data_IF_359175929544
#
_entry.id   IF_359175929544
#
_cell.length_a   1.000
_cell.length_b   1.000
_cell.length_c   1.000
_cell.angle_alpha   90.00
_cell.angle_beta   90.00
_cell.angle_gamma   90.00
#
_symmetry.space_group_name_H-M   'P 1'
#
loop_
_entity.id
_entity.type
_entity.pdbx_description
1 polymer ?
#
# COMPACT_ATOMS: atom_id res chain seq x y z
N UNK A 1 21.26 -5.24 0.80
CA UNK A 1 19.37 -5.29 0.18
C UNK A 1 18.98 -4.39 0.65
N UNK A 2 17.86 -3.61 0.03
CA UNK A 2 17.03 -2.56 0.50
C UNK A 2 16.06 -3.66 1.43
N UNK A 3 15.60 -3.06 2.43
CA UNK A 3 14.37 -3.96 3.16
C UNK A 3 13.34 -3.59 2.62
N UNK A 4 12.34 -4.25 2.52
CA UNK A 4 11.24 -3.60 2.38
C UNK A 4 10.27 -2.65 2.73
N UNK A 5 10.50 -2.38 4.13
CA UNK A 5 10.29 -1.35 5.21
C UNK A 5 10.60 -0.35 4.39
N UNK A 6 12.07 -0.10 3.88
CA UNK A 6 12.39 1.34 3.66
C UNK A 6 12.07 1.59 2.52
N UNK A 7 11.68 0.34 1.31
CA UNK A 7 10.64 0.65 0.33
C UNK A 7 10.09 1.44 -0.04
N UNK A 8 8.52 0.86 1.13
CA UNK A 8 7.30 1.39 1.36
C UNK A 8 7.65 2.87 1.93
N UNK A 9 8.30 3.05 2.97
CA UNK A 9 8.87 4.04 3.44
C UNK A 9 8.79 5.35 2.38
N UNK A 10 10.11 5.11 1.77
CA UNK A 10 10.38 5.90 0.76
C UNK A 10 9.07 6.31 -0.57
N UNK A 11 8.52 5.26 -1.37
CA UNK A 11 7.62 5.00 -1.72
C UNK A 11 6.12 5.83 -1.20
N UNK A 12 5.73 6.15 -0.17
CA UNK A 12 4.94 6.80 0.54
C UNK A 12 5.74 8.16 0.41
N UNK A 13 6.70 8.57 0.61
CA UNK A 13 7.07 10.16 0.59
C UNK A 13 6.86 10.60 -0.40
N UNK A 14 7.66 9.72 -1.65
CA UNK A 14 8.06 10.09 -3.03
C UNK A 14 6.60 10.26 -3.57
N UNK A 15 5.47 9.27 -3.37
CA UNK A 15 4.01 9.83 -3.84
C UNK A 15 3.74 10.87 -3.22
N UNK A 16 3.54 11.31 -2.21
CA UNK A 16 3.21 12.58 -1.29
C UNK A 16 3.91 13.87 -2.05
N UNK A 17 5.24 14.06 -2.05
CA UNK A 17 6.17 14.99 -2.63
C UNK A 17 5.86 14.79 -3.53
N UNK A 18 5.70 14.10 -5.26
CA UNK A 18 5.40 14.24 -6.67
C UNK A 18 3.86 14.53 -6.39
N UNK A 19 2.86 14.16 -5.65
CA UNK A 19 1.40 14.52 -5.58
C UNK A 19 1.10 16.19 -5.11
N UNK A 20 1.98 16.99 -4.26
CA UNK A 20 2.19 17.66 -4.11
C UNK A 20 2.82 18.73 -5.10
N UNK A 21 3.90 18.08 -5.59
CA UNK A 21 4.15 18.43 -6.89
C UNK A 21 3.45 18.97 -8.17
N UNK A 22 2.49 18.08 -8.49
CA UNK A 22 1.47 17.38 -9.25
C UNK A 22 0.74 18.26 -8.99
N UNK A 23 -0.01 19.34 -7.98
CA UNK A 23 -0.71 20.16 -7.45
C UNK A 23 -0.48 21.68 -7.82
N UNK A 24 0.80 21.74 -7.75
CA UNK A 24 1.26 23.42 -8.32
C UNK A 24 0.68 23.85 -9.30
N UNK A 25 0.23 25.18 -8.95
CA UNK A 25 -0.56 25.77 -10.23
C UNK A 25 0.63 25.79 -11.96
N UNK A 26 1.55 26.59 -11.68
CA UNK A 26 2.22 25.88 -12.25
C UNK A 26 2.62 24.69 -13.39
N UNK A 27 2.75 23.47 -12.88
CA UNK A 27 3.02 22.01 -12.91
C UNK A 27 1.44 21.24 -13.41
N UNK A 28 1.73 21.57 -15.13
CA UNK A 28 0.74 20.82 -16.43
C UNK A 28 1.30 18.67 -16.31
N UNK A 29 1.54 18.83 -15.76
CA UNK A 29 1.95 16.95 -15.98
C UNK A 29 0.87 16.03 -15.06
N UNK A 30 0.30 15.61 -15.43
CA UNK A 30 -0.47 14.52 -15.30
C UNK A 30 -0.18 13.26 -14.03
N UNK A 31 -0.07 13.68 -13.11
CA UNK A 31 0.43 12.53 -12.11
C UNK A 31 -1.48 11.69 -11.24
N UNK A 32 -1.62 10.92 -12.64
CA UNK A 32 -2.71 10.13 -12.05
C UNK A 32 -2.73 8.95 -11.49
N UNK A 33 -3.98 8.22 -11.10
CA UNK A 33 -4.38 7.50 -10.01
C UNK A 33 -3.69 6.13 -10.57
N UNK A 34 -3.64 5.46 -11.96
CA UNK A 34 -3.02 4.43 -12.68
C UNK A 34 -1.24 4.75 -12.66
N UNK A 35 -0.88 5.53 -12.89
CA UNK A 35 0.53 6.18 -12.93
C UNK A 35 1.22 6.24 -11.62
N UNK A 36 0.51 6.53 -10.34
CA UNK A 36 0.99 6.42 -8.92
C UNK A 36 1.16 4.70 -8.83
N UNK A 37 0.25 4.40 -8.68
CA UNK A 37 -0.43 2.55 -8.76
C UNK A 37 0.73 2.15 -9.71
N UNK A 38 1.22 1.88 -10.84
CA UNK A 38 2.39 1.51 -11.42
C UNK A 38 3.72 1.58 -11.15
N UNK A 39 3.83 3.06 -11.03
CA UNK A 39 4.95 3.32 -10.31
C UNK A 39 5.34 2.39 -9.06
N UNK A 40 5.00 2.56 -8.40
CA UNK A 40 4.86 1.99 -6.81
C UNK A 40 5.10 0.84 -7.33
N UNK A 41 3.83 -0.05 -7.41
CA UNK A 41 4.36 -1.71 -7.96
C UNK A 41 5.10 -2.40 -8.32
N UNK A 42 6.13 -1.56 -9.59
CA UNK A 42 7.32 -1.61 -10.64
C UNK A 42 8.16 -1.63 -9.37
N UNK A 43 8.08 -0.32 -8.71
CA UNK A 43 9.70 -0.18 -7.77
C UNK A 43 9.57 -0.81 -7.05
N UNK A 44 8.31 -1.99 -6.36
CA UNK A 44 8.31 -2.61 -5.47
C UNK A 44 9.20 -4.02 -6.17
N UNK A 45 8.49 -4.15 -7.26
CA UNK A 45 8.93 -5.51 -7.93
C UNK A 45 10.43 -5.06 -8.24
N UNK A 46 11.32 -4.20 -8.67
CA UNK A 46 12.38 -3.35 -9.24
C UNK A 46 13.21 -3.98 -7.82
N UNK A 47 13.04 -3.40 -7.17
CA UNK A 47 13.72 -3.54 -5.83
C UNK A 47 14.38 -4.96 -5.02
N UNK A 48 13.13 -5.64 -5.30
CA UNK A 48 12.78 -6.96 -4.57
C UNK A 48 12.66 -8.10 -5.54
N UNK A 49 13.50 -8.06 -6.26
CA UNK A 49 13.31 -8.95 -7.61
C UNK A 49 13.34 -10.68 -7.12
N UNK A 50 13.71 -10.95 -5.68
CA UNK A 50 14.02 -11.96 -5.15
C UNK A 50 12.68 -12.24 -4.12
N UNK A 51 12.02 -11.62 -3.61
CA UNK A 51 11.09 -11.99 -2.74
C UNK A 51 9.75 -11.50 -3.74
N UNK A 52 9.37 -10.20 -4.22
CA UNK A 52 8.38 -9.90 -4.71
C UNK A 52 8.26 -10.48 -6.35
N UNK A 53 7.40 -10.88 -6.66
CA UNK A 53 6.59 -11.38 -8.17
C UNK A 53 5.42 -10.56 -8.09
N UNK A 54 5.77 -9.84 -9.44
CA UNK A 54 4.39 -9.04 -10.66
C UNK A 54 3.78 -9.72 -11.79
N UNK A 55 2.94 -10.22 -11.43
CA UNK A 55 1.90 -10.84 -12.83
C UNK A 55 0.78 -10.20 -13.17
N UNK A 56 1.11 -9.53 -14.37
CA UNK A 56 0.40 -8.80 -15.00
C UNK A 56 -0.64 -9.44 -16.17
N UNK A 57 -1.84 -9.40 -16.33
CA UNK A 57 -2.72 -9.90 -17.16
C UNK A 57 -3.20 -9.03 -18.37
N UNK A 58 -3.87 -9.22 -19.49
CA UNK A 58 -4.36 -8.44 -20.42
C UNK A 58 -5.48 -8.26 -20.28
N UNK A 59 -6.13 -6.92 -20.41
CA UNK A 59 -7.14 -6.06 -20.23
C UNK A 59 -8.71 -6.23 -20.96
N UNK A 60 -8.53 -7.69 -21.81
CA UNK A 60 -9.83 -7.65 -22.54
C UNK A 60 -11.10 -8.33 -22.19
N UNK A 61 -10.72 -7.72 -20.95
CA UNK A 61 -12.14 -8.98 -20.13
C UNK A 61 -12.35 -7.38 -18.94
N UNK A 62 -11.16 -6.73 -18.21
CA UNK A 62 -11.17 -6.61 -17.05
C UNK A 62 -11.21 -4.60 -16.75
N UNK A 63 -12.19 -4.82 -16.02
CA UNK A 63 -12.81 -3.36 -15.24
C UNK A 63 -14.02 -3.29 -14.66
N UNK A 64 -14.89 -4.46 -15.61
CA UNK A 64 -16.54 -4.52 -15.33
C UNK A 64 -17.48 -5.20 -13.71
N UNK A 65 -16.17 -5.96 -13.13
CA UNK A 65 -16.68 -7.26 -12.38
C UNK A 65 -16.20 -7.23 -11.17
N UNK A 66 -14.91 -6.70 -10.80
CA UNK A 66 -14.02 -6.44 -9.86
C UNK A 66 -13.89 -4.96 -9.11
N UNK A 67 -13.81 -3.86 -9.57
CA UNK A 67 -14.24 -2.68 -9.21
C UNK A 67 -12.46 -2.58 -8.06
N UNK A 68 -11.38 -3.21 -8.36
CA UNK A 68 -9.82 -3.02 -7.94
C UNK A 68 -9.01 -3.20 -9.31
N UNK A 69 -7.83 -2.15 -8.59
CA UNK A 69 -6.39 -2.17 -9.07
C UNK A 69 -5.65 -2.97 -9.31
N UNK A 70 -5.65 -3.79 -8.13
CA UNK A 70 -4.39 -4.74 -8.13
C UNK A 70 -5.29 -5.86 -6.79
N UNK A 71 -4.24 -6.90 -6.86
CA UNK A 71 -4.20 -7.84 -5.73
C UNK A 71 -2.93 -7.67 -5.12
N UNK A 72 -2.55 -7.84 -3.56
CA UNK A 72 -1.52 -8.21 -2.92
C UNK A 72 -1.74 -9.22 -1.96
N UNK A 73 -0.54 -10.67 -2.17
CA UNK A 73 -0.41 -11.44 -1.58
C UNK A 73 0.53 -11.78 -0.46
N UNK A 74 0.75 -11.16 1.07
CA UNK A 74 1.83 -11.17 1.44
C UNK A 74 2.04 -12.05 2.05
N UNK A 75 2.93 -13.19 1.85
CA UNK A 75 3.02 -14.52 2.38
C UNK A 75 3.91 -14.56 3.36
N UNK A 76 4.00 -14.85 4.66
CA UNK A 76 4.59 -15.22 5.65
C UNK A 76 4.77 -16.57 5.89
N UNK A 77 5.38 -16.31 6.98
CA UNK A 77 5.21 -18.38 7.28
C UNK A 77 4.37 -18.84 7.81
N UNK A 78 3.87 -18.53 8.43
CA UNK A 78 2.57 -18.76 9.21
C UNK A 78 1.47 -18.71 8.79
N UNK A 79 1.30 -17.87 8.15
CA UNK A 79 0.06 -16.81 7.88
C UNK A 79 0.49 -16.17 6.20
N UNK A 80 -0.57 -15.99 5.45
CA UNK A 80 -1.00 -15.45 4.34
C UNK A 80 -1.64 -14.43 4.24
N UNK A 81 -1.29 -13.30 4.06
CA UNK A 81 -2.47 -11.98 4.39
C UNK A 81 -2.82 -11.77 2.71
N UNK A 82 -3.94 -11.89 1.86
CA UNK A 82 -4.31 -11.66 0.42
C UNK A 82 -5.19 -10.56 0.61
N UNK A 83 -5.03 -9.45 -0.18
CA UNK A 83 -6.09 -8.06 -0.07
C UNK A 83 -6.23 -7.77 -2.02
N UNK A 84 -7.55 -7.45 -1.76
CA UNK A 84 -8.46 -6.73 -2.98
C UNK A 84 -8.20 -5.47 -2.80
N UNK A 85 -7.54 -4.53 -4.02
CA UNK A 85 -7.03 -2.75 -3.00
C UNK A 85 -7.43 -2.44 -4.48
N UNK A 86 -8.28 -1.28 -4.15
CA UNK A 86 -8.27 -0.26 -5.05
C UNK A 86 -7.53 1.24 -4.32
N UNK A 87 -7.20 1.66 -5.85
CA UNK A 87 -6.89 3.34 -5.47
C UNK A 87 -7.53 3.72 -5.50
N UNK A 88 -7.35 4.79 -4.79
CA UNK A 88 -7.90 6.67 -4.47
C UNK A 88 -6.73 7.60 -4.26
N UNK A 89 -6.79 8.51 -5.69
CA UNK A 89 -5.81 9.81 -5.47
C UNK A 89 -6.54 10.99 -5.22
N UNK A 90 -6.18 11.43 -4.19
CA UNK A 90 -7.02 12.46 -2.94
C UNK A 90 -6.50 13.92 -4.23
N UNK A 91 -7.82 14.46 -4.38
CA UNK A 91 -7.38 15.36 -4.98
C UNK A 91 -7.21 16.98 -4.26
N UNK A 92 -6.64 18.20 -4.58
CA UNK A 92 -5.72 19.45 -4.29
C UNK A 92 -6.56 19.78 -2.87
N UNK A 93 -7.95 19.95 -3.14
CA UNK A 93 -8.49 20.46 -1.89
C UNK A 93 -8.67 19.25 -0.97
N UNK A 94 -8.09 18.08 -0.90
CA UNK A 94 -8.73 17.14 0.14
C UNK A 94 -10.13 16.16 -0.51
N UNK A 95 -10.61 16.85 -1.25
CA UNK A 95 -11.65 15.45 -1.87
C UNK A 95 -11.09 14.21 -2.33
N UNK A 96 -12.24 13.42 -2.17
CA UNK A 96 -12.57 11.97 -2.62
C UNK A 96 -12.86 12.38 -3.53
N UNK A 97 -12.63 11.41 -4.68
CA UNK A 97 -13.59 11.31 -6.07
C UNK A 97 -14.44 10.23 -5.68
N UNK A 98 -15.61 10.04 -6.82
CA UNK A 98 -17.29 9.75 -6.55
C UNK A 98 -16.56 8.29 -6.07
N UNK A 99 -16.83 7.65 -4.99
CA UNK A 99 -16.70 6.32 -4.12
C UNK A 99 -17.78 5.63 -4.46
N UNK A 100 -19.19 5.82 -4.97
CA UNK A 100 -19.87 5.20 -5.53
C UNK A 100 -19.84 5.28 -7.36
N UNK A 101 -18.94 5.26 -8.03
CA UNK A 101 -18.67 5.79 -9.32
C UNK A 101 -19.09 3.82 -9.54
N UNK A 102 -19.88 4.25 -10.74
CA UNK A 102 -20.64 3.03 -11.49
C UNK A 102 -19.88 2.93 -12.43
N UNK A 103 -19.34 1.37 -13.22
CA UNK A 103 -18.13 0.88 -13.74
C UNK A 103 -19.06 1.36 -15.00
N UNK A 104 -17.95 1.46 -16.60
CA UNK A 104 -19.06 1.23 -17.57
C UNK A 104 -19.66 0.35 -17.92
N UNK A 105 -21.10 0.01 -17.65
CA UNK A 105 -22.01 -0.76 -17.91
C UNK A 105 -21.86 -2.47 -16.97
N UNK A 106 -21.30 -1.34 -15.78
CA UNK A 106 -21.03 -2.30 -14.31
C UNK A 106 -22.48 -2.09 -13.46
N UNK A 107 -23.11 -3.16 -13.67
CA UNK A 107 -24.68 -3.60 -12.53
C UNK A 107 -25.14 -2.87 -11.28
N UNK A 108 -23.69 -2.52 -10.50
CA UNK A 108 -23.07 -2.31 -9.22
C UNK A 108 -22.16 -0.98 -9.29
N UNK A 109 -21.84 -0.12 -7.83
CA UNK A 109 -20.83 0.73 -7.96
C UNK A 109 -19.38 -0.13 -7.67
N UNK A 110 -18.71 0.68 -7.96
CA UNK A 110 -17.22 -0.03 -7.95
C UNK A 110 -17.21 -0.31 -6.36
N UNK A 111 -17.23 0.27 -5.15
CA UNK A 111 -17.15 -0.44 -3.71
C UNK A 111 -17.53 -1.85 -3.66
N UNK A 112 -19.19 -1.98 -4.18
CA UNK A 112 -20.01 -2.86 -4.16
C UNK A 112 -18.97 -3.87 -4.54
N UNK A 113 -18.85 -3.99 -5.83
CA UNK A 113 -18.39 -5.00 -6.72
C UNK A 113 -16.78 -5.28 -5.68
N UNK A 114 -16.14 -4.44 -5.38
CA UNK A 114 -15.06 -4.92 -4.60
C UNK A 114 -14.80 -5.08 -3.43
N UNK A 115 -16.18 -5.37 -2.89
CA UNK A 115 -16.57 -6.41 -1.19
C UNK A 115 -16.97 -7.38 -1.27
N UNK A 116 -17.62 -7.76 -2.28
CA UNK A 116 -18.42 -8.88 -2.67
C UNK A 116 -17.38 -9.79 -3.56
N UNK A 117 -16.50 -9.44 -4.68
CA UNK A 117 -15.65 -10.13 -5.00
C UNK A 117 -14.82 -10.87 -4.42
N UNK A 118 -13.92 -9.32 -3.46
CA UNK A 118 -12.76 -9.71 -2.05
C UNK A 118 -13.50 -10.97 -1.40
N UNK A 119 -14.82 -10.93 -0.98
CA UNK A 119 -15.50 -11.82 -0.07
C UNK A 119 -15.59 -12.91 -0.63
N UNK A 120 -15.78 -13.00 -1.93
CA UNK A 120 -16.40 -14.62 -2.61
C UNK A 120 -14.50 -15.03 -2.88
N UNK A 121 -13.69 -14.59 -2.98
CA UNK A 121 -12.55 -14.92 -2.68
C UNK A 121 -11.28 -15.00 -1.34
N UNK A 122 -11.97 -14.90 -0.59
CA UNK A 122 -11.15 -14.80 0.99
C UNK A 122 -10.27 -13.62 0.87
N UNK A 123 -10.51 -12.63 0.04
CA UNK A 123 -9.61 -11.26 0.41
C UNK A 123 -9.96 -10.22 1.34
N UNK A 124 -9.14 -9.49 1.88
CA UNK A 124 -9.41 -8.27 2.92
C UNK A 124 -9.69 -7.06 1.90
N UNK A 125 -10.71 -6.84 1.50
CA UNK A 125 -11.13 -5.46 0.50
C UNK A 125 -10.41 -4.16 1.24
N UNK A 126 -9.31 -3.48 0.39
CA UNK A 126 -9.10 -2.23 0.87
C UNK A 126 -8.97 -1.61 0.03
N UNK A 127 -9.04 -0.07 0.65
CA UNK A 127 -8.93 1.09 -0.33
C UNK A 127 -7.15 1.43 -0.29
N UNK A 128 -6.42 1.94 -0.91
CA UNK A 128 -5.16 2.81 -0.77
C UNK A 128 -5.16 4.41 -1.42
N UNK A 129 -5.31 5.18 -0.47
CA UNK A 129 -5.57 6.48 -0.71
C UNK A 129 -4.31 7.26 -0.98
N UNK A 130 -3.70 8.04 -2.08
CA UNK A 130 -2.79 8.63 -2.31
C UNK A 130 -2.85 10.09 -2.33
N UNK A 131 -2.33 10.61 -1.28
CA UNK A 131 -2.47 11.64 -0.86
C UNK A 131 -1.00 12.65 -0.63
N UNK A 132 -0.76 13.77 -0.95
CA UNK A 132 0.31 14.89 -0.38
C UNK A 132 0.24 15.46 1.10
N UNK A 133 1.10 15.76 1.58
CA UNK A 133 1.01 16.57 3.08
C UNK A 133 0.09 17.55 2.97
N UNK A 134 0.26 18.43 2.45
CA UNK A 134 -0.99 19.48 3.12
C UNK A 134 -2.41 19.00 2.90
N UNK A 135 -2.66 17.55 2.46
CA UNK A 135 -3.83 17.06 2.77
C UNK A 135 -4.15 16.41 4.02
N UNK A 136 -3.09 16.06 4.49
CA UNK A 136 -3.31 14.65 5.98
C UNK A 136 -3.80 15.99 6.99
N UNK A 137 -4.57 15.76 8.12
CA UNK A 137 -4.43 16.29 9.26
C UNK A 137 -4.57 15.24 10.27
N UNK A 138 -4.22 13.74 9.89
CA UNK A 138 -4.10 12.94 11.20
C UNK A 138 -2.56 12.52 11.34
N UNK A 139 -2.26 11.90 9.72
CA UNK A 139 -0.70 11.46 9.54
C UNK A 139 0.10 12.11 9.27
N UNK A 140 0.47 13.47 9.68
CA UNK A 140 0.92 14.85 9.36
C UNK A 140 2.49 14.20 9.88
N UNK A 141 3.76 15.25 9.10
CA UNK A 141 5.17 14.73 9.36
C UNK A 141 5.33 15.19 10.80
N UNK A 142 5.97 14.78 11.76
CA UNK A 142 6.17 15.46 13.08
C UNK A 142 7.43 16.68 12.54
N UNK A 143 7.47 17.44 13.80
CA UNK A 143 8.37 18.42 13.97
C UNK A 143 9.46 17.71 14.36
N UNK A 144 10.51 17.67 13.42
CA UNK A 144 12.07 16.98 13.50
C UNK A 144 13.19 18.31 13.68
N UNK A 145 13.73 17.68 14.69
CA UNK A 145 15.06 18.65 14.56
C UNK A 145 15.40 19.03 13.15
N UNK A 146 16.58 19.96 13.14
CA UNK A 146 16.66 20.47 12.04
C UNK A 146 17.62 19.54 10.98
N UNK A 147 17.95 18.29 11.87
CA UNK A 147 19.39 17.39 11.41
C UNK A 147 18.38 16.03 11.05
N UNK A 148 17.04 15.92 11.33
CA UNK A 148 16.50 14.90 10.79
C UNK A 148 15.21 15.09 10.18
N UNK A 149 14.72 14.47 9.07
CA UNK A 149 13.44 14.75 8.23
C UNK A 149 12.39 13.55 8.38
N UNK A 150 11.10 13.96 8.58
CA UNK A 150 10.08 12.50 9.18
C UNK A 150 10.12 11.96 7.86
N UNK A 151 9.85 11.04 7.91
CA UNK A 151 9.10 10.62 6.03
C UNK A 151 7.61 11.05 6.65
N UNK A 152 6.97 10.99 5.18
CA UNK A 152 5.65 11.42 4.45
C UNK A 152 4.61 9.74 4.52
N UNK A 153 3.72 10.35 4.55
CA UNK A 153 2.93 9.19 4.51
C UNK A 153 1.66 9.25 3.56
N UNK A 154 2.35 9.00 2.27
CA UNK A 154 1.53 9.25 0.87
C UNK A 154 0.76 8.30 0.38
N UNK A 155 0.72 7.24 1.10
CA UNK A 155 0.07 5.87 0.69
C UNK A 155 -0.47 5.37 2.50
N UNK A 156 -2.11 5.84 2.19
CA UNK A 156 -2.74 5.26 3.12
C UNK A 156 -3.80 4.09 3.08
N UNK A 157 -3.65 3.26 3.75
CA UNK A 157 -4.73 1.96 4.01
C UNK A 157 -5.60 1.71 4.41
N UNK A 158 -6.79 1.70 4.08
CA UNK A 158 -8.45 1.34 4.90
C UNK A 158 -9.07 0.36 4.42
N UNK A 159 -10.09 0.06 5.07
CA UNK A 159 -10.67 -1.08 4.74
C UNK A 159 -11.65 -0.57 4.05
N UNK A 160 -12.21 -1.02 2.79
CA UNK A 160 -13.18 -0.91 2.46
C UNK A 160 -14.25 -0.99 2.66
N UNK A 161 -14.72 -1.33 3.50
CA UNK A 161 -16.05 -2.00 4.26
C UNK A 161 -16.87 -0.94 5.13
N UNK A 162 -15.62 0.01 5.69
CA UNK A 162 -15.65 1.17 6.80
C UNK A 162 -15.59 2.67 5.42
N UNK A 163 -14.82 2.50 4.62
CA UNK A 163 -14.91 3.53 3.45
C UNK A 163 -16.42 3.43 3.20
N UNK A 164 -17.51 2.02 2.63
CA UNK A 164 -18.47 2.34 2.19
C UNK A 164 -19.05 2.56 3.66
N UNK A 165 -19.23 2.13 4.46
CA UNK A 165 -20.20 2.83 5.75
C UNK A 165 -20.01 4.55 5.96
N UNK A 166 -19.05 4.46 5.75
CA UNK A 166 -18.63 6.43 6.01
C UNK A 166 -19.05 7.40 4.68
N UNK A 167 -18.98 6.47 3.64
CA UNK A 167 -18.91 7.03 2.48
C UNK A 167 -18.21 8.52 2.23
N UNK A 168 -16.60 8.88 2.52
CA UNK A 168 -16.13 9.79 3.02
C UNK A 168 -16.06 10.90 1.62
N UNK A 169 -16.54 12.07 1.84
CA UNK A 169 -16.69 12.81 0.50
C UNK A 169 -14.65 13.64 0.94
N UNK A 170 -14.13 13.56 1.78
CA UNK A 170 -12.72 14.48 2.03
C UNK A 170 -11.78 13.37 2.78
N UNK A 171 -10.56 13.76 2.77
CA UNK A 171 -10.08 12.75 3.36
C UNK A 171 -9.76 12.40 5.08
N UNK A 172 -10.09 13.87 5.52
CA UNK A 172 -10.08 13.93 7.11
C UNK A 172 -11.31 13.49 7.75
N UNK A 173 -12.55 12.99 7.03
CA UNK A 173 -13.58 12.18 7.70
C UNK A 173 -13.35 10.32 7.50
N UNK A 174 -11.84 10.14 7.45
CA UNK A 174 -11.49 8.85 6.95
C UNK A 174 -10.57 8.45 7.20
N UNK A 175 -9.18 9.94 7.65
CA UNK A 175 -8.02 9.26 7.69
C UNK A 175 -7.35 9.00 9.05
N UNK A 176 -8.50 9.11 10.03
CA UNK A 176 -8.16 8.12 11.30
C UNK A 176 -8.19 6.54 11.26
N UNK A 177 -9.36 6.05 10.33
CA UNK A 177 -9.49 5.09 9.93
C UNK A 177 -8.53 4.17 9.02
N UNK A 178 -7.22 4.66 8.60
CA UNK A 178 -6.65 4.31 7.85
C UNK A 178 -4.91 4.41 8.35
N UNK A 179 -4.52 3.25 7.60
CA UNK A 179 -3.15 3.37 8.41
C UNK A 179 -1.95 3.51 7.12
N UNK A 180 -0.56 4.33 6.99
CA UNK A 180 0.60 4.00 6.24
C UNK A 180 0.98 2.49 5.85
N UNK A 181 0.96 2.63 4.72
CA UNK A 181 1.05 1.06 3.59
C UNK A 181 2.21 0.60 4.35
N UNK A 182 3.41 1.20 5.11
CA UNK A 182 4.66 0.34 5.95
C UNK A 182 3.91 0.17 6.90
N UNK A 183 2.77 0.27 7.43
CA UNK A 183 2.13 -0.55 8.57
C UNK A 183 2.16 -1.99 8.32
N UNK A 184 2.22 -2.33 7.38
CA UNK A 184 2.36 -3.53 6.72
C UNK A 184 3.84 -4.11 7.48
N UNK A 185 4.72 -3.62 7.52
CA UNK A 185 5.94 -3.92 8.01
C UNK A 185 6.31 -3.65 9.36
N UNK A 186 6.00 -2.51 9.69
CA UNK A 186 5.98 -1.97 11.17
C UNK A 186 5.39 -0.92 11.63
N UNK A 187 4.64 -1.08 12.62
CA UNK A 187 3.66 0.00 13.48
C UNK A 187 4.20 1.27 14.22
N UNK A 188 5.17 2.03 13.52
CA UNK A 188 5.92 2.90 14.07
C UNK A 188 6.35 3.89 12.98
N UNK A 189 6.09 5.03 13.44
CA UNK A 189 6.40 6.25 12.50
C UNK A 189 8.02 6.00 12.50
N UNK A 190 8.34 6.87 11.04
CA UNK A 190 9.97 7.09 10.85
C UNK A 190 10.82 8.42 10.32
N UNK A 191 12.08 8.65 10.57
CA UNK A 191 12.56 9.40 9.84
C UNK A 191 13.82 9.14 9.65
N UNK A 192 14.27 9.88 9.20
CA UNK A 192 15.81 9.91 8.26
C UNK A 192 16.70 11.39 8.63
N UNK A 193 18.31 10.80 8.80
CA UNK A 193 19.30 11.85 9.04
C UNK A 193 19.50 13.20 8.43
N UNK A 194 19.07 12.92 6.76
CA UNK A 194 19.18 13.37 5.89
C UNK A 194 17.74 13.31 4.95
N UNK A 195 17.77 14.47 4.24
CA UNK A 195 16.91 14.32 3.28
C UNK A 195 16.97 13.34 2.24
N UNK A 196 15.86 11.99 1.69
CA UNK A 196 16.12 11.01 1.38
C UNK A 196 16.27 11.14 -0.24
N UNK A 197 15.94 12.61 -0.97
CA UNK A 197 16.10 13.04 -1.94
C UNK A 197 16.99 13.57 -2.55
N UNK A 198 18.11 14.24 -1.50
CA UNK A 198 19.23 14.98 -1.89
C UNK A 198 20.01 14.12 -2.62
N UNK A 199 20.60 13.08 -2.76
CA UNK A 199 21.41 11.97 -3.10
C UNK A 199 21.16 11.48 -4.37
N UNK A 200 19.86 10.82 -4.82
CA UNK A 200 19.57 10.63 -5.98
C UNK A 200 19.97 11.20 -6.86
N UNK A 201 19.94 12.13 -6.94
CA UNK A 201 20.29 13.32 -8.45
C UNK A 201 21.91 13.54 -8.19
N UNK A 202 22.65 13.63 -7.45
CA UNK A 202 23.77 13.81 -7.42
C UNK A 202 24.56 12.65 -7.56
N UNK A 203 24.56 11.28 -7.44
CA UNK A 203 25.94 10.21 -8.00
C UNK A 203 25.30 8.81 -8.01
N UNK A 204 26.22 8.30 -9.13
CA UNK A 204 25.49 7.26 -9.47
C UNK A 204 26.28 5.97 -8.56
N UNK A 205 25.53 6.08 -6.97
CA UNK A 205 26.40 5.40 -5.75
C UNK A 205 25.29 3.79 -5.63
N UNK A 206 25.65 3.20 -5.37
CA UNK A 206 25.22 1.49 -5.01
C UNK A 206 24.18 2.07 -4.29
N UNK A 207 22.87 0.99 -3.99
CA UNK A 207 21.74 1.08 -3.61
C UNK A 207 21.89 0.64 -2.21
N UNK A 208 23.40 0.22 -1.62
CA UNK A 208 23.74 -0.40 -0.42
C UNK A 208 24.34 0.80 0.93
N UNK A 209 24.22 2.24 0.20
CA UNK A 209 24.39 3.34 1.10
C UNK A 209 23.32 4.01 1.56
N UNK A 210 22.13 3.85 1.42
CA UNK A 210 21.03 4.40 2.36
C UNK A 210 20.29 3.75 3.30
N UNK A 211 21.46 3.54 4.16
CA UNK A 211 21.15 3.10 5.53
C UNK A 211 21.89 4.08 6.56
N UNK A 212 20.55 5.32 6.73
CA UNK A 212 20.61 6.02 7.10
C UNK A 212 19.65 5.66 8.68
N UNK A 213 20.52 6.28 9.83
CA UNK A 213 19.55 5.14 10.55
C UNK A 213 18.01 5.91 11.07
N UNK A 214 17.22 5.09 10.91
CA UNK A 214 16.23 4.71 10.56
C UNK A 214 15.32 4.67 12.24
N UNK A 215 14.85 6.26 12.67
CA UNK A 215 14.61 6.29 14.07
C UNK A 215 13.26 6.20 14.26
N UNK A 216 12.34 4.96 15.07
CA UNK A 216 11.56 4.61 15.13
C UNK A 216 10.86 5.54 16.18
N UNK A 217 9.58 6.05 15.97
CA UNK A 217 8.74 6.98 16.80
C UNK A 217 7.61 6.19 17.13
N UNK A 218 7.20 6.23 18.16
CA UNK A 218 6.03 5.51 19.17
C UNK A 218 5.06 6.30 18.60
N UNK A 219 4.19 5.76 17.74
CA UNK A 219 2.73 6.28 18.31
C UNK A 219 1.82 5.28 18.96
N UNK A 220 1.21 5.86 20.06
CA UNK A 220 -0.14 5.28 20.58
C UNK A 220 -1.51 4.93 19.94
N UNK A 221 -1.29 6.30 18.36
CA UNK A 221 -2.93 6.48 18.00
C UNK A 221 -3.14 5.60 16.91
N UNK A 222 -2.23 4.80 16.76
CA UNK A 222 -2.40 3.64 15.17
C UNK A 222 -3.93 2.91 15.36
N UNK A 223 -4.79 3.44 14.83
CA UNK A 223 -6.11 2.39 14.50
C UNK A 223 -5.92 0.87 14.17
N UNK A 224 -6.17 0.21 14.89
CA UNK A 224 -5.91 -0.87 14.27
C UNK A 224 -7.30 -1.61 13.10
N UNK A 225 -7.02 -1.17 11.64
CA UNK A 225 -7.92 -1.27 10.82
C UNK A 225 -7.39 -2.91 10.20
N UNK A 226 -6.96 -4.19 11.13
CA UNK A 226 -6.88 -5.48 11.08
C UNK A 226 -6.14 -5.96 10.52
N UNK A 227 -4.99 -5.59 9.97
CA UNK A 227 -4.19 -5.59 9.01
C UNK A 227 -2.77 -6.22 10.02
N UNK A 228 -2.28 -7.31 10.07
CA UNK A 228 -1.13 -7.98 10.51
C UNK A 228 0.18 -7.25 9.70
N UNK A 229 1.19 -6.94 10.92
CA UNK A 229 3.09 -6.87 10.41
C UNK A 229 3.08 -8.56 9.71
N UNK A 230 4.38 -8.05 8.83
CA UNK A 230 4.70 -8.69 8.62
C UNK A 230 5.62 -9.93 9.26
N UNK A 231 5.80 -9.35 10.56
CA UNK A 231 5.76 -10.26 11.95
C UNK A 231 5.41 -11.09 12.50
N UNK A 232 4.02 -10.66 12.56
CA UNK A 232 2.71 -11.16 13.07
C UNK A 232 2.40 -12.57 11.84
N UNK A 233 2.67 -12.61 11.14
CA UNK A 233 2.20 -13.02 9.39
C UNK A 233 3.68 -14.42 9.47
N UNK A 234 4.89 -14.50 10.50
CA UNK A 234 5.46 -15.23 10.81
C UNK A 234 5.48 -16.08 11.75
N UNK A 235 4.71 -15.80 12.70
CA UNK A 235 4.10 -15.83 14.00
C UNK A 235 3.41 -16.86 14.38
N UNK A 236 3.35 -17.93 14.39
CA UNK A 236 2.24 -19.02 14.30
C UNK A 236 1.22 -18.93 15.79
N UNK A 237 1.62 -18.05 16.79
CA UNK A 237 1.32 -17.61 18.07
C UNK A 237 0.49 -16.30 17.92
N UNK A 238 0.54 -15.76 16.70
CA UNK A 238 -0.47 -14.47 16.72
C UNK A 238 -1.83 -14.88 16.41
N UNK A 239 -2.73 -15.99 16.02
CA UNK A 239 -3.51 -16.85 16.16
C UNK A 239 -4.41 -15.60 15.20
N UNK A 240 -4.30 -15.32 14.04
CA UNK A 240 -4.31 -14.64 12.73
C UNK A 240 -5.50 -15.47 11.83
N UNK A 241 -6.40 -16.57 12.32
CA UNK A 241 -6.88 -17.18 11.69
C UNK A 241 -8.38 -16.78 11.13
N UNK A 242 -9.13 -16.10 12.29
CA UNK A 242 -10.52 -15.16 12.28
C UNK A 242 -10.08 -14.14 11.22
N UNK A 243 -9.17 -13.58 10.88
CA UNK A 243 -8.68 -11.94 10.24
C UNK A 243 -9.70 -12.07 8.83
N UNK A 244 -10.30 -11.52 8.14
CA UNK A 244 -10.46 -10.95 6.58
C UNK A 244 -9.23 -11.31 6.24
N UNK A 245 -8.95 -12.33 4.97
CA UNK A 245 -7.98 -11.71 3.74
C UNK A 245 -6.84 -13.02 4.54
N UNK A 246 -6.97 -13.47 5.64
CA UNK A 246 -5.88 -14.21 6.05
C UNK A 246 -6.47 -15.46 6.07
N UNK A 247 -5.35 -16.51 5.46
CA UNK A 247 -5.18 -18.20 5.70
C UNK A 247 -3.66 -18.08 5.78
N UNK A 248 -3.85 -19.80 6.87
CA UNK A 248 -2.64 -20.44 7.27
C UNK A 248 -1.57 -20.78 5.61
N UNK A 249 -0.45 -20.32 5.64
CA UNK A 249 0.51 -20.67 4.70
C UNK A 249 0.61 -21.96 4.73
N UNK A 250 0.61 -22.66 3.45
CA UNK A 250 0.69 -23.68 3.09
C UNK A 250 2.57 -23.81 3.21
N UNK A 251 2.46 -25.49 3.70
CA UNK A 251 4.16 -25.99 3.19
C UNK A 251 4.65 -25.95 2.12
N UNK A 252 4.31 -26.38 0.93
CA UNK A 252 4.21 -26.32 -0.03
C UNK A 252 3.87 -24.78 -0.89
N UNK A 253 5.14 -24.61 -1.66
CA UNK A 253 5.18 -23.36 -2.59
C UNK A 253 4.57 -23.40 -3.47
N UNK A 254 3.57 -22.62 -3.56
CA UNK A 254 2.95 -22.43 -5.09
C UNK A 254 2.21 -23.62 -5.91
N UNK A 255 0.72 -23.56 -5.47
CA UNK A 255 -0.31 -23.58 -6.39
C UNK A 255 -0.07 -22.35 -7.66
N UNK A 256 0.56 -23.42 -8.53
CA UNK A 256 0.83 -21.99 -9.68
C UNK A 256 -0.25 -21.10 -10.17
N UNK A 257 -0.86 -20.30 -10.18
CA UNK A 257 -1.97 -19.74 -9.78
C UNK A 257 -2.23 -19.84 -11.56
N UNK A 258 -3.52 -20.47 -12.00
CA UNK A 258 -3.36 -21.14 -13.62
C UNK A 258 -4.27 -19.11 -14.17
N UNK A 259 -3.84 -18.88 -15.34
CA UNK A 259 -4.31 -17.86 -15.86
C UNK A 259 -5.48 -17.32 -16.05
N UNK A 260 -6.55 -18.76 -16.19
CA UNK A 260 -7.94 -18.63 -16.02
C UNK A 260 -8.39 -18.41 -15.20
N UNK A 261 -8.12 -18.94 -13.59
CA UNK A 261 -8.63 -18.34 -12.70
C UNK A 261 -8.34 -16.73 -12.72
N UNK A 262 -7.56 -16.52 -13.34
CA UNK A 262 -7.13 -14.91 -13.11
C UNK A 262 -8.23 -13.96 -14.12
N UNK A 263 -8.52 -14.69 -15.38
CA UNK A 263 -9.67 -14.11 -15.97
C UNK A 263 -10.76 -14.23 -15.69
N UNK A 264 -11.20 -15.11 -15.05
CA UNK A 264 -12.49 -15.34 -14.45
C UNK A 264 -12.73 -13.93 -12.96
N UNK A 265 -11.47 -13.87 -12.37
CA UNK A 265 -11.33 -13.37 -11.29
C UNK A 265 -11.19 -11.94 -11.37
N UNK A 266 -11.15 -11.35 -12.67
CA UNK A 266 -10.92 -10.23 -13.21
C UNK A 266 -10.15 -9.23 -12.75
N UNK A 267 -8.70 -9.63 -12.55
CA UNK A 267 -7.85 -9.15 -11.47
C UNK A 267 -6.56 -8.76 -12.50
N UNK A 268 -6.78 -7.68 -13.09
CA UNK A 268 -5.44 -7.03 -13.99
C UNK A 268 -3.53 -7.09 -13.40
N UNK A 269 -3.65 -7.41 -12.22
CA UNK A 269 -2.25 -7.01 -11.24
C UNK A 269 -2.33 -7.98 -9.87
N UNK A 270 -1.35 -8.86 -10.17
CA UNK A 270 -0.93 -9.28 -8.56
C UNK A 270 0.87 -9.03 -8.51
N UNK A 271 0.37 -8.51 -7.02
CA UNK A 271 1.43 -8.61 -6.25
C UNK A 271 2.25 -9.80 -5.64
N UNK A 272 2.70 -10.84 -5.14
CA UNK A 272 3.43 -11.84 -4.18
C UNK A 272 4.34 -11.15 -3.74
N UNK A 273 4.54 -11.15 -2.34
CA UNK A 273 5.68 -10.61 -1.81
C UNK A 273 6.15 -11.67 -0.78
N UNK A 274 7.29 -12.62 -0.73
CA UNK A 274 7.63 -13.61 -0.05
C UNK A 274 8.32 -12.91 1.37
N UNK A 275 8.07 -13.10 2.48
CA UNK A 275 8.45 -12.46 3.30
C UNK A 275 8.53 -13.28 4.97
N UNK A 276 8.78 -14.59 4.34
CA UNK A 276 9.19 -15.99 5.33
C UNK A 276 10.26 -15.64 5.76
N UNK A 277 11.21 -14.64 5.03
CA UNK A 277 12.51 -14.50 5.69
C UNK A 277 12.37 -12.99 5.46
N UNK A 278 11.66 -12.38 6.79
CA UNK A 278 11.77 -11.43 7.15
C UNK A 278 13.34 -10.64 7.21
N UNK A 279 13.62 -9.67 6.51
CA UNK A 279 15.02 -8.89 6.29
C UNK A 279 15.19 -8.67 8.06
N UNK A 280 16.20 -9.32 8.67
CA UNK A 280 16.32 -8.77 10.52
C UNK A 280 16.78 -7.47 10.24
N UNK A 281 17.47 -7.06 9.37
CA UNK A 281 17.85 -5.39 9.32
C UNK A 281 16.62 -4.54 9.09
N UNK A 282 15.07 -4.80 9.49
CA UNK A 282 14.23 -3.98 9.25
C UNK A 282 13.67 -3.59 11.21
N UNK A 283 14.28 -3.99 11.85
CA UNK A 283 14.02 -3.48 13.24
C UNK A 283 15.31 -4.12 14.38
N UNK A 284 16.85 -3.81 13.69
CA UNK A 284 17.47 -3.12 14.28
C UNK A 284 17.81 -1.65 14.87
N UNK A 285 17.17 -1.28 15.62
CA UNK A 285 16.98 0.08 16.37
C UNK A 285 15.74 0.62 17.15
#
# INVERSE_FOLDING_TARGET
MISLLHTLLELGHSTSKNLEFAHSPHVKVSYGEETITETNLLEIRRRHPRKVTLLTFSKLQESKNTGADWEWHIIGRAYTLKMRVQAKRIHKAGGIGNLKQMGKGAAKPQIDLLIEDAKANSLFPAYCFYCAEPQRSYWVKGIAEEKVEAFETGCLIADAETVKSKAPKKLNKIENDTVPWHFLCARHKFSATQGPYLQRLQEDLPIERYMEEIIPSYEGRATDIGLPTIFQLNDWRSRLDERKGISRTPEAVGEEIIPEDFERRGITRILKIDVRQPDLFAIRG
#
